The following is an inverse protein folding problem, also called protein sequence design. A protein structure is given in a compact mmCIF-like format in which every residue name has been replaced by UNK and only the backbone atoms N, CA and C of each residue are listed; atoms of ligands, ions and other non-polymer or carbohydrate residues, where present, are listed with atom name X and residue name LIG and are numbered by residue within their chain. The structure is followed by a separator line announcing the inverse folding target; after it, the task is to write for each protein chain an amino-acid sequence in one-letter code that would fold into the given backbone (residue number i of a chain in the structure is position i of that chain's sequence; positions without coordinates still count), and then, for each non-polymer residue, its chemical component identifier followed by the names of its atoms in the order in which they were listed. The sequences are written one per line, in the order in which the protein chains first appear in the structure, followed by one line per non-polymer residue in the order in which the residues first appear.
data_IF_967893679496
#
_entry.id   IF_967893679496
#
_cell.length_a   1.000
_cell.length_b   1.000
_cell.length_c   1.000
_cell.angle_alpha   90.00
_cell.angle_beta   90.00
_cell.angle_gamma   90.00
#
_symmetry.space_group_name_H-M   'P 1'
#
loop_
_entity.id
_entity.type
_entity.pdbx_description
1 polymer ?
#
# COMPACT_ATOMS: atom_id res chain seq x y z
N UNK A 1 -2.39 -8.03 -6.63
CA UNK A 1 -1.22 -7.99 -6.76
C UNK A 1 -1.20 -7.93 -4.93
N UNK A 2 -1.42 -6.90 -4.14
CA UNK A 2 -0.74 -7.23 -2.61
C UNK A 2 -1.29 -9.09 -2.12
N UNK A 3 -2.57 -9.12 -2.61
CA UNK A 3 -2.66 -10.62 -1.97
C UNK A 3 -1.55 -11.76 -2.62
N UNK A 4 -1.69 -11.53 -3.96
CA UNK A 4 -0.58 -12.41 -4.30
C UNK A 4 0.48 -12.71 -3.80
N UNK A 5 1.28 -11.72 -3.64
CA UNK A 5 2.38 -11.54 -3.36
C UNK A 5 2.40 -12.36 -1.49
N UNK A 6 1.13 -11.81 -0.67
CA UNK A 6 1.46 -12.27 1.06
C UNK A 6 0.74 -13.44 0.50
N UNK A 7 0.60 -14.26 -0.36
CA UNK A 7 0.33 -15.51 -0.54
C UNK A 7 1.25 -16.59 -0.77
N UNK A 8 1.84 -16.22 -1.90
CA UNK A 8 3.21 -16.38 -2.70
C UNK A 8 4.81 -16.46 -1.87
N UNK A 9 4.79 -15.16 -1.63
CA UNK A 9 5.86 -14.67 -0.95
C UNK A 9 5.61 -14.30 0.57
N UNK A 10 5.38 -15.39 0.95
CA UNK A 10 5.64 -15.51 2.89
C UNK A 10 6.63 -15.16 3.85
N UNK A 11 7.55 -15.11 2.90
CA UNK A 11 9.39 -14.01 3.61
C UNK A 11 9.02 -12.47 3.44
N UNK A 12 8.16 -11.88 2.77
CA UNK A 12 8.16 -10.71 2.58
C UNK A 12 7.78 -10.27 3.72
N UNK A 13 8.52 -9.38 4.60
CA UNK A 13 8.47 -8.59 5.70
C UNK A 13 7.57 -7.67 6.10
N UNK A 14 7.53 -6.96 5.23
CA UNK A 14 6.85 -5.87 5.02
C UNK A 14 6.28 -5.16 3.34
N UNK A 15 5.03 -4.81 3.38
CA UNK A 15 4.50 -4.01 2.44
C UNK A 15 4.38 -2.80 2.58
N UNK A 16 4.97 -1.78 2.50
CA UNK A 16 4.30 0.03 2.28
C UNK A 16 3.24 -0.15 1.00
N UNK A 17 2.42 0.37 1.43
CA UNK A 17 1.46 0.86 0.14
C UNK A 17 0.83 2.35 0.28
N UNK A 18 1.10 2.69 -0.73
CA UNK A 18 0.92 4.24 -1.07
C UNK A 18 -0.04 4.22 -0.99
N UNK A 19 -1.56 4.91 -0.80
CA UNK A 19 -2.38 5.04 -0.89
C UNK A 19 -3.26 6.37 -0.47
N UNK A 20 -4.06 6.95 -1.57
CA UNK A 20 -3.90 8.56 -1.71
C UNK A 20 -5.66 8.52 -0.28
N UNK A 21 -4.95 9.50 0.46
CA UNK A 21 -5.85 9.87 1.48
C UNK A 21 -5.64 10.93 2.21
N UNK A 22 -6.81 11.74 3.07
CA UNK A 22 -6.28 12.36 3.22
C UNK A 22 -5.12 12.73 5.06
N UNK A 23 -5.34 11.78 5.56
CA UNK A 23 -4.51 11.25 6.48
C UNK A 23 -4.63 9.24 6.42
N UNK A 24 -3.69 8.98 7.65
CA UNK A 24 -3.33 7.69 8.16
C UNK A 24 -4.40 6.91 8.45
N UNK A 25 -5.28 7.94 8.82
CA UNK A 25 -6.38 7.11 9.75
C UNK A 25 -7.61 6.77 8.30
N UNK A 26 -7.38 7.65 7.38
CA UNK A 26 -8.43 7.68 5.89
C UNK A 26 -7.98 6.50 5.39
N UNK A 27 -6.52 6.45 4.89
CA UNK A 27 -5.90 5.52 4.16
C UNK A 27 -5.82 3.92 5.00
N UNK A 28 -5.77 3.80 6.45
CA UNK A 28 -6.17 2.71 7.05
C UNK A 28 -7.29 1.65 6.71
N UNK A 29 -8.35 3.00 6.76
CA UNK A 29 -9.97 2.55 6.59
C UNK A 29 -9.82 2.16 5.23
N UNK A 30 -9.01 3.12 4.04
CA UNK A 30 -9.60 2.32 2.73
C UNK A 30 -8.64 1.19 2.25
N UNK A 31 -7.54 1.04 3.19
CA UNK A 31 -6.64 -0.26 3.21
C UNK A 31 -7.57 -1.31 3.61
N UNK A 32 -8.52 -1.34 4.66
CA UNK A 32 -9.45 -2.26 5.31
C UNK A 32 -10.73 -2.66 4.00
N UNK A 33 -11.24 -1.35 3.82
CA UNK A 33 -12.64 -1.79 2.70
C UNK A 33 -12.00 -2.09 1.03
N UNK A 34 -10.89 -1.25 0.86
CA UNK A 34 -10.94 -1.42 -0.16
C UNK A 34 -9.80 -2.41 -0.67
N UNK A 35 -9.08 -3.15 -0.29
CA UNK A 35 -8.06 -3.97 -0.49
C UNK A 35 -8.29 -5.20 0.56
N UNK A 36 -8.45 -5.28 1.72
CA UNK A 36 -8.51 -6.03 2.48
C UNK A 36 -9.98 -6.83 2.80
N UNK A 37 -10.91 -6.15 2.70
CA UNK A 37 -11.88 -6.35 2.58
C UNK A 37 -12.45 -6.77 1.36
N UNK A 38 -12.53 -6.88 0.42
CA UNK A 38 -12.59 -7.70 -1.14
C UNK A 38 -12.44 -9.22 -0.87
N UNK A 39 -13.38 -10.05 -1.49
CA UNK A 39 -13.41 -11.20 -2.07
C UNK A 39 -12.01 -11.54 -2.61
N UNK A 40 -11.53 -11.23 -2.92
CA UNK A 40 -9.71 -11.63 -3.39
C UNK A 40 -9.09 -12.46 -2.26
N UNK A 41 -9.32 -11.06 -0.94
CA UNK A 41 -8.50 -12.03 0.15
C UNK A 41 -9.36 -13.28 0.90
N UNK A 42 -10.29 -13.38 0.13
CA UNK A 42 -10.77 -14.89 1.08
C UNK A 42 -9.50 -15.82 1.15
N UNK A 43 -9.16 -16.12 -0.01
CA UNK A 43 -8.39 -17.28 0.14
C UNK A 43 -7.25 -17.43 1.64
N UNK A 44 -6.59 -15.92 1.70
CA UNK A 44 -5.95 -15.89 2.73
C UNK A 44 -6.73 -15.62 4.18
N UNK A 45 -7.56 -15.50 4.27
CA UNK A 45 -8.12 -15.62 5.50
C UNK A 45 -8.59 -16.58 6.32
N UNK A 46 -9.06 -17.95 4.70
CA UNK A 46 -9.05 -19.21 5.18
C UNK A 46 -8.23 -19.90 5.54
N UNK A 47 -7.13 -19.19 4.71
CA UNK A 47 -5.40 -19.85 4.89
C UNK A 47 -5.20 -19.76 6.66
N UNK A 48 -5.42 -18.56 7.06
CA UNK A 48 -4.64 -18.02 8.48
C UNK A 48 -5.23 -18.00 9.38
N UNK A 49 -6.94 -17.89 9.15
CA UNK A 49 -7.88 -18.14 10.08
C UNK A 49 -8.15 -16.97 11.11
N UNK A 50 -8.12 -17.63 12.34
CA UNK A 50 -7.60 -16.35 13.49
C UNK A 50 -6.28 -15.61 13.30
N UNK A 51 -5.10 -16.23 13.11
CA UNK A 51 -4.11 -15.51 12.54
C UNK A 51 -4.00 -14.52 11.33
N UNK A 52 -5.35 -14.25 11.10
CA UNK A 52 -5.47 -13.38 9.77
C UNK A 52 -4.91 -11.78 9.85
N UNK A 53 -5.77 -11.59 10.94
CA UNK A 53 -5.61 -10.51 11.47
C UNK A 53 -4.13 -9.61 12.02
N UNK A 54 -3.59 -10.66 12.75
CA UNK A 54 -2.00 -10.62 12.68
C UNK A 54 -1.37 -10.73 12.05
N UNK A 55 -1.56 -11.48 10.45
CA UNK A 55 -0.52 -11.51 10.25
C UNK A 55 -0.30 -10.15 8.68
N UNK A 56 -1.90 -9.86 8.84
CA UNK A 56 -1.90 -8.76 7.93
C UNK A 56 -1.46 -7.20 8.68
N UNK A 57 -1.20 -7.02 9.85
CA UNK A 57 -1.03 -6.23 10.73
C UNK A 57 0.15 -5.95 10.81
N UNK A 58 1.38 -7.03 10.80
CA UNK A 58 2.54 -7.41 10.45
C UNK A 58 3.70 -7.13 9.47
N UNK A 59 2.36 -7.73 8.51
CA UNK A 59 3.39 -7.61 7.22
C UNK A 59 2.55 -6.45 5.95
N UNK A 60 2.08 -5.60 6.55
CA UNK A 60 0.69 -4.62 5.66
C UNK A 60 0.84 -3.25 6.36
N UNK A 61 1.38 -2.05 5.61
CA UNK A 61 1.29 -0.87 6.32
C UNK A 61 0.55 0.29 4.96
N UNK A 62 -0.71 0.75 5.80
CA UNK A 62 -0.80 1.59 4.59
C UNK A 62 0.05 2.84 4.81
N UNK A 63 0.56 4.02 3.35
CA UNK A 63 1.01 5.66 3.86
C UNK A 63 -0.30 5.95 3.11
N UNK A 64 -0.59 7.39 4.06
CA UNK A 64 -1.36 8.66 3.26
C UNK A 64 -0.69 8.79 2.24
N UNK A 65 -0.96 8.84 0.93
CA UNK A 65 -0.14 10.00 0.05
C UNK A 65 -0.53 9.68 -1.33
N UNK A 66 -0.22 10.53 -2.20
CA UNK A 66 -0.81 10.70 -3.60
C UNK A 66 0.93 10.55 -4.61
N UNK A 67 0.83 9.98 -6.06
CA UNK A 67 2.16 10.08 -6.65
C UNK A 67 2.16 11.42 -7.61
N UNK A 68 1.19 12.32 -7.59
CA UNK A 68 1.47 13.17 -7.68
C UNK A 68 2.11 14.40 -6.80
N UNK A 69 2.73 13.89 -5.37
CA UNK A 69 2.83 15.13 -4.44
C UNK A 69 4.47 14.60 -4.44
N UNK A 70 5.21 15.67 -4.76
CA UNK A 70 6.31 15.92 -4.33
C UNK A 70 6.87 14.92 -3.52
N UNK A 71 7.99 14.24 -3.83
CA UNK A 71 8.57 12.90 -2.84
C UNK A 71 7.66 12.02 -1.95
N UNK A 72 6.27 11.61 -2.84
CA UNK A 72 5.41 11.00 -2.40
C UNK A 72 4.86 11.40 -1.30
N UNK A 73 4.45 12.83 -0.47
CA UNK A 73 4.37 13.20 0.72
C UNK A 73 5.35 12.57 1.81
N UNK A 74 6.17 12.08 1.79
CA UNK A 74 7.55 11.55 3.00
C UNK A 74 7.76 12.85 3.06
N UNK A 75 7.35 13.55 3.66
CA UNK A 75 8.08 14.71 4.64
C UNK A 75 9.73 14.70 4.92
N UNK A 76 10.19 15.78 4.54
CA UNK A 76 11.93 15.43 4.65
C UNK A 76 11.85 15.23 6.27
N UNK A 77 12.97 14.13 6.43
CA UNK A 77 13.49 14.07 7.88
C UNK A 77 12.28 13.21 8.74
N UNK A 78 11.17 12.72 7.91
CA UNK A 78 10.43 11.88 8.81
C UNK A 78 10.75 10.15 9.14
N UNK A 79 10.62 9.37 10.32
CA UNK A 79 10.96 8.19 10.49
C UNK A 79 10.70 7.46 9.72
N UNK A 80 9.36 7.61 8.76
CA UNK A 80 8.76 6.29 8.08
C UNK A 80 9.43 6.77 6.60
N UNK A 81 10.20 7.99 6.17
CA UNK A 81 11.20 8.00 4.83
C UNK A 81 12.53 7.34 5.44
N UNK A 82 13.35 7.41 6.71
CA UNK A 82 14.83 7.14 7.26
C UNK A 82 14.03 5.29 6.58
N UNK A 83 12.90 4.46 7.32
CA UNK A 83 12.32 3.20 7.28
C UNK A 83 12.88 2.72 5.91
N UNK A 84 11.93 3.70 4.90
CA UNK A 84 11.91 3.19 3.64
C UNK A 84 13.00 3.13 2.64
N UNK A 85 13.74 4.05 2.97
CA UNK A 85 15.45 4.07 2.61
C UNK A 85 16.53 3.10 2.83
N UNK A 86 16.15 2.61 4.20
CA UNK A 86 16.87 1.38 4.86
C UNK A 86 16.42 0.08 4.57
N UNK A 87 15.07 -0.05 4.60
CA UNK A 87 14.34 -1.65 4.26
C UNK A 87 13.53 -2.09 2.74
N UNK A 88 13.55 -0.85 1.90
CA UNK A 88 13.12 -0.97 0.73
C UNK A 88 14.23 -1.89 0.07
N UNK A 89 13.57 -3.08 -0.50
CA UNK A 89 14.24 -3.79 -1.69
C UNK A 89 13.84 -3.73 -2.73
N UNK A 90 12.75 -3.20 -3.00
CA UNK A 90 11.79 -3.40 -4.10
C UNK A 90 10.87 -2.73 -4.32
N UNK A 91 10.97 -1.52 -5.20
CA UNK A 91 9.54 -0.54 -5.65
C UNK A 91 8.85 -1.32 -6.34
N UNK A 92 7.36 -1.12 -6.67
CA UNK A 92 6.37 -1.75 -7.56
C UNK A 92 5.51 -0.25 -8.13
N UNK A 93 6.05 0.47 -8.82
CA UNK A 93 5.03 1.25 -9.58
C UNK A 93 4.01 0.87 -10.52
N UNK A 94 2.93 0.55 -9.82
CA UNK A 94 1.35 0.48 -10.45
C UNK A 94 0.17 1.85 -10.21
N UNK A 95 0.69 2.92 -9.26
CA UNK A 95 -0.32 3.38 -9.50
C UNK A 95 -0.36 4.38 -10.90
N UNK A 96 -1.94 4.88 -11.73
CA UNK A 96 -1.65 5.36 -13.08
C UNK A 96 -3.39 6.30 -12.57
N UNK A 97 -3.76 7.07 -13.38
CA UNK A 97 -4.99 7.41 -13.79
C UNK A 97 -5.34 6.03 -14.73
N UNK A 98 -6.41 5.89 -14.13
CA UNK A 98 -7.20 4.97 -15.18
C UNK A 98 -8.72 5.49 -15.93
N UNK A 99 -8.53 7.06 -15.64
CA UNK A 99 -9.38 8.08 -16.32
C UNK A 99 -9.03 8.44 -17.55
N UNK A 100 -9.84 7.70 -19.16
CA UNK A 100 -9.39 7.92 -20.21
C UNK A 100 -9.92 9.39 -20.42
N UNK A 101 -10.77 10.03 -20.03
CA UNK A 101 -11.14 11.27 -20.66
C UNK A 101 -10.19 12.45 -20.12
N UNK A 102 -9.02 12.07 -19.54
CA UNK A 102 -8.48 13.05 -18.88
C UNK A 102 -6.86 13.89 -20.07
N UNK A 103 -7.44 15.28 -20.45
CA UNK A 103 -6.55 15.60 -21.38
C UNK A 103 -5.18 15.61 -20.48
N UNK A 104 -4.14 14.86 -21.91
CA UNK A 104 -2.95 15.40 -21.59
C UNK A 104 -1.89 16.37 -21.09
N UNK A 105 -1.66 16.68 -20.09
CA UNK A 105 -1.31 17.95 -19.24
C UNK A 105 0.52 17.66 -19.84
N UNK A 106 0.94 18.31 -20.23
CA UNK A 106 2.65 18.06 -20.01
C UNK A 106 3.14 19.48 -19.02
N UNK A 107 3.94 18.62 -18.37
CA UNK A 107 4.35 18.79 -17.20
C UNK A 107 5.95 19.41 -17.78
N UNK A 108 5.83 20.84 -16.94
CA UNK A 108 7.43 21.41 -17.68
C UNK A 108 8.49 21.23 -16.51
#
# INVERSE_FOLDING_TARGET
MVEKILRVQPNVKKIYLLIRAADEKAATQRLNTDVIGKELFRILKEKWGENFRTMISEKLVAVAGDISDELLVLKEYSQLREELYDQIDVIVHLAATTNFDERYVQIE
#
